data_IF_627614999413
#
_entry.id   IF_627614999413
#
_cell.length_a   1.000
_cell.length_b   1.000
_cell.length_c   1.000
_cell.angle_alpha   90.00
_cell.angle_beta   90.00
_cell.angle_gamma   90.00
#
_symmetry.space_group_name_H-M   'P 1'
#
loop_
_entity.id
_entity.type
_entity.pdbx_description
1 polymer ?
#
# COMPACT_ATOMS: atom_id res chain seq x y z
N UNK A 1 -29.97 15.70 47.30
CA UNK A 1 -28.55 15.39 46.98
C UNK A 1 -29.08 15.74 45.19
N UNK A 2 -28.30 16.90 44.95
CA UNK A 2 -28.36 16.45 43.15
C UNK A 2 -27.43 15.39 42.43
N UNK A 3 -27.76 14.20 41.71
CA UNK A 3 -27.63 13.55 40.68
C UNK A 3 -27.16 14.67 40.09
N UNK A 4 -24.97 14.02 40.36
CA UNK A 4 -24.43 14.93 38.56
C UNK A 4 -24.66 13.42 37.45
N UNK A 5 -24.93 14.17 36.26
CA UNK A 5 -24.59 13.67 35.35
C UNK A 5 -23.99 12.39 35.07
N UNK A 6 -24.21 11.45 35.18
CA UNK A 6 -23.96 10.42 34.92
C UNK A 6 -22.32 9.28 34.26
N UNK A 7 -22.62 8.73 35.61
CA UNK A 7 -21.25 7.46 35.57
C UNK A 7 -20.23 7.27 34.19
N UNK A 8 -20.51 7.89 32.76
CA UNK A 8 -19.89 7.89 31.53
C UNK A 8 -18.60 8.42 31.76
N UNK A 9 -18.39 9.42 32.12
CA UNK A 9 -17.28 10.37 32.04
C UNK A 9 -15.44 9.92 32.12
N UNK A 10 -15.62 8.55 32.33
CA UNK A 10 -14.68 7.47 32.41
C UNK A 10 -14.33 6.75 30.72
N UNK A 11 -15.62 6.34 30.81
CA UNK A 11 -15.61 4.96 29.73
C UNK A 11 -15.37 5.43 28.65
N UNK A 12 -14.75 4.30 27.60
CA UNK A 12 -14.31 3.85 26.69
C UNK A 12 -15.05 4.96 25.30
N UNK A 13 -16.48 4.56 25.29
CA UNK A 13 -17.29 5.68 24.57
C UNK A 13 -17.36 7.21 24.72
N UNK A 14 -16.95 7.61 25.62
CA UNK A 14 -17.31 9.46 26.35
C UNK A 14 -15.68 9.27 25.43
N UNK A 15 -14.08 8.62 25.73
CA UNK A 15 -13.20 9.00 24.83
C UNK A 15 -12.97 8.62 23.54
N UNK A 16 -13.90 7.81 22.59
CA UNK A 16 -13.98 7.74 21.41
C UNK A 16 -14.45 8.81 21.13
N UNK A 17 -15.99 9.66 21.21
CA UNK A 17 -16.51 10.81 21.39
C UNK A 17 -15.77 12.11 21.20
N UNK A 18 -14.95 12.01 22.85
CA UNK A 18 -14.33 13.43 22.73
C UNK A 18 -12.74 13.60 21.85
N UNK A 19 -12.07 11.92 21.75
CA UNK A 19 -11.20 11.84 20.60
C UNK A 19 -11.36 12.26 19.27
N UNK A 20 -12.71 11.62 18.66
CA UNK A 20 -13.18 12.54 17.59
C UNK A 20 -13.21 14.06 17.28
N UNK A 21 -14.22 14.36 18.40
CA UNK A 21 -13.98 16.05 18.68
C UNK A 21 -12.74 16.62 18.43
N UNK A 22 -11.99 16.20 19.14
CA UNK A 22 -10.31 17.18 19.27
C UNK A 22 -9.37 16.72 18.36
N UNK A 23 -9.77 15.75 17.93
CA UNK A 23 -8.84 15.67 16.16
C UNK A 23 -9.17 16.54 15.14
N UNK A 24 -10.85 17.00 15.34
CA UNK A 24 -11.55 17.85 14.39
C UNK A 24 -11.11 19.65 14.64
N UNK A 25 -11.12 19.68 16.36
CA UNK A 25 -11.06 21.40 16.54
C UNK A 25 -9.79 21.61 17.02
N UNK A 26 -8.93 20.96 17.71
CA UNK A 26 -7.90 21.39 18.69
C UNK A 26 -6.40 21.17 17.85
N UNK A 27 -5.95 22.24 17.82
CA UNK A 27 -4.75 22.71 16.54
C UNK A 27 -3.56 21.98 17.41
N UNK A 28 -3.82 22.22 19.13
CA UNK A 28 -2.87 21.32 19.56
C UNK A 28 -2.82 19.72 19.46
N UNK A 29 -4.05 19.16 19.05
CA UNK A 29 -3.69 17.48 19.13
C UNK A 29 -2.76 17.50 17.65
N UNK A 30 -1.84 16.32 17.82
CA UNK A 30 -0.57 16.33 16.63
C UNK A 30 -1.64 15.90 15.48
N UNK A 31 -2.80 15.23 15.56
CA UNK A 31 -3.59 14.52 14.42
C UNK A 31 -4.26 15.44 13.80
N UNK A 32 -4.21 16.94 14.46
CA UNK A 32 -5.35 18.06 13.78
C UNK A 32 -5.01 18.17 12.25
N UNK A 33 -4.06 18.52 12.11
CA UNK A 33 -3.32 18.61 10.31
C UNK A 33 -3.75 17.33 9.76
N UNK A 34 -4.12 16.45 10.24
CA UNK A 34 -4.65 15.43 9.16
C UNK A 34 -6.27 15.13 9.42
N UNK A 35 -7.25 15.81 9.96
CA UNK A 35 -8.30 16.19 10.28
C UNK A 35 -9.09 17.55 10.35
N UNK A 36 -8.88 18.10 11.21
CA UNK A 36 -9.58 19.55 11.37
C UNK A 36 -8.80 20.76 10.49
N UNK A 37 -7.44 20.39 10.52
CA UNK A 37 -6.90 21.03 9.31
C UNK A 37 -6.67 20.82 7.90
N UNK A 38 -7.47 20.05 7.69
CA UNK A 38 -7.84 19.45 6.23
C UNK A 38 -10.11 20.15 6.02
N UNK A 39 -10.08 20.58 7.32
CA UNK A 39 -11.95 20.68 6.82
C UNK A 39 -12.33 19.69 7.34
N UNK A 40 -12.55 18.59 7.88
CA UNK A 40 -12.88 17.89 8.05
C UNK A 40 -13.23 17.65 9.71
N UNK A 41 -14.86 17.74 9.84
CA UNK A 41 -15.52 18.12 11.13
C UNK A 41 -16.60 16.82 11.42
N UNK A 42 -17.38 17.22 12.72
CA UNK A 42 -18.43 16.08 12.90
C UNK A 42 -19.65 17.03 13.14
N UNK A 43 -20.69 15.66 12.37
CA UNK A 43 -21.31 16.52 12.28
C UNK A 43 -22.36 17.13 13.22
N UNK A 44 -23.10 17.88 13.42
CA UNK A 44 -24.13 18.68 14.09
C UNK A 44 -24.68 17.89 15.36
N UNK A 45 -25.37 16.81 14.99
CA UNK A 45 -26.19 15.99 15.69
C UNK A 45 -24.98 15.26 16.77
N UNK A 46 -23.95 14.89 16.69
CA UNK A 46 -22.55 14.81 17.39
C UNK A 46 -22.42 15.26 18.34
N UNK A 47 -23.09 16.67 18.42
CA UNK A 47 -22.49 17.87 19.45
C UNK A 47 -22.81 17.16 20.86
N UNK A 48 -24.16 16.25 20.59
CA UNK A 48 -24.97 15.66 21.92
C UNK A 48 -24.23 13.99 21.70
N UNK A 49 -23.90 14.42 23.38
CA UNK A 49 -22.93 12.38 23.52
C UNK A 49 -23.86 11.52 23.82
N UNK A 50 -25.37 11.58 24.16
CA UNK A 50 -26.08 10.93 24.10
C UNK A 50 -26.96 10.57 22.60
N UNK A 51 -26.56 11.22 21.79
CA UNK A 51 -27.19 11.19 20.54
C UNK A 51 -26.09 10.15 19.78
N UNK A 52 -24.91 10.42 20.05
CA UNK A 52 -22.98 9.44 19.45
C UNK A 52 -23.63 8.20 20.41
N UNK A 53 -23.48 7.97 21.32
CA UNK A 53 -23.53 7.08 22.49
C UNK A 53 -24.68 5.75 21.61
N UNK A 54 -26.18 6.44 21.45
CA UNK A 54 -27.67 5.41 21.20
C UNK A 54 -27.01 5.17 19.83
N UNK A 55 -26.29 5.84 18.78
CA UNK A 55 -26.02 5.50 17.65
C UNK A 55 -24.97 4.22 17.79
N UNK A 56 -23.82 4.58 18.46
CA UNK A 56 -22.67 3.71 18.59
C UNK A 56 -22.31 2.28 19.08
N UNK A 57 -23.96 2.43 20.03
CA UNK A 57 -24.48 1.01 20.47
C UNK A 57 -25.40 0.35 19.44
N UNK A 58 -26.15 0.93 18.77
CA UNK A 58 -27.02 0.56 17.64
C UNK A 58 -26.19 0.03 16.62
N UNK A 59 -24.96 0.32 16.36
CA UNK A 59 -24.06 0.20 15.39
C UNK A 59 -22.94 -0.89 15.59
N UNK A 60 -22.99 -0.99 16.84
CA UNK A 60 -22.03 -2.61 16.92
C UNK A 60 -20.93 -2.12 17.94
N UNK A 61 -20.64 -0.69 18.60
CA UNK A 61 -19.67 -0.68 19.22
C UNK A 61 -19.65 -1.58 20.90
N UNK A 62 -17.97 -1.79 20.59
CA UNK A 62 -17.35 -2.95 21.72
C UNK A 62 -16.18 -1.98 22.38
N UNK A 63 -16.24 -2.37 23.13
CA UNK A 63 -14.30 -1.92 24.17
C UNK A 63 -13.13 -2.00 23.28
N UNK A 64 -13.25 -2.99 22.34
CA UNK A 64 -12.36 -3.68 21.62
C UNK A 64 -12.19 -3.04 20.16
N UNK A 65 -13.32 -2.32 19.57
CA UNK A 65 -12.88 -1.56 18.08
C UNK A 65 -12.89 -0.44 18.04
N UNK A 66 -12.58 -0.01 16.81
CA UNK A 66 -12.16 1.44 17.01
C UNK A 66 -13.30 2.31 15.25
N UNK A 67 -13.83 3.79 15.92
CA UNK A 67 -14.01 3.91 14.79
C UNK A 67 -13.26 4.57 13.77
N UNK A 68 -13.85 3.97 12.55
CA UNK A 68 -13.14 3.97 11.63
C UNK A 68 -14.80 5.26 10.11
N UNK A 69 -13.92 5.54 9.51
CA UNK A 69 -14.45 6.42 8.52
C UNK A 69 -14.52 5.97 6.68
N UNK A 70 -15.46 5.06 6.42
CA UNK A 70 -15.58 4.39 5.42
C UNK A 70 -15.27 5.33 4.34
N UNK A 71 -15.23 6.54 3.90
CA UNK A 71 -14.12 7.61 3.35
C UNK A 71 -13.49 8.71 4.32
N UNK A 72 -12.35 8.31 3.79
CA UNK A 72 -11.58 9.41 4.83
C UNK A 72 -11.07 11.04 4.49
N UNK A 73 -12.18 11.20 3.62
CA UNK A 73 -12.05 12.92 2.91
C UNK A 73 -13.15 13.61 3.55
N UNK A 74 -14.36 12.43 3.86
CA UNK A 74 -15.52 12.71 4.37
C UNK A 74 -15.55 12.77 5.89
N UNK A 75 -16.21 14.10 6.50
CA UNK A 75 -16.59 14.07 8.25
C UNK A 75 -16.94 12.82 8.97
N UNK A 76 -16.74 13.07 10.06
CA UNK A 76 -17.52 12.11 11.41
C UNK A 76 -19.22 12.30 10.85
N UNK A 77 -19.79 11.14 10.68
CA UNK A 77 -21.58 11.25 10.29
C UNK A 77 -21.80 9.53 10.55
N UNK A 78 -23.11 8.98 10.69
CA UNK A 78 -23.86 8.40 11.23
C UNK A 78 -23.56 7.72 9.78
N UNK A 79 -23.59 8.13 8.53
CA UNK A 79 -23.63 7.39 7.08
C UNK A 79 -22.17 7.20 6.61
N UNK A 80 -21.05 8.35 7.03
CA UNK A 80 -19.71 7.71 6.91
C UNK A 80 -18.74 6.93 8.29
N UNK A 81 -19.38 6.70 9.30
CA UNK A 81 -19.06 5.78 10.12
C UNK A 81 -19.12 4.59 10.46
N UNK A 82 -18.11 3.91 10.77
CA UNK A 82 -18.53 2.66 11.42
C UNK A 82 -17.32 2.30 12.50
N UNK A 83 -17.74 1.06 13.44
CA UNK A 83 -16.65 0.70 14.69
C UNK A 83 -16.49 -0.82 13.32
N UNK A 84 -14.54 -0.29 13.54
CA UNK A 84 -14.16 -1.84 13.08
C UNK A 84 -13.13 -2.47 14.11
N UNK A 85 -12.59 -3.52 13.93
CA UNK A 85 -11.63 -4.01 14.80
C UNK A 85 -9.86 -3.55 14.08
N UNK A 86 -9.11 -3.18 14.79
CA UNK A 86 -7.88 -2.53 14.96
C UNK A 86 -7.21 -2.88 13.44
N UNK A 87 -7.44 -4.37 13.20
CA UNK A 87 -6.68 -4.94 12.05
C UNK A 87 -7.44 -4.95 10.60
N UNK A 88 -8.76 -4.34 11.10
CA UNK A 88 -9.69 -3.86 10.02
C UNK A 88 -9.09 -2.24 9.31
N UNK A 89 -8.95 -2.13 10.60
CA UNK A 89 -8.90 -0.47 10.26
C UNK A 89 -7.60 -0.22 9.48
N UNK A 90 -6.56 -1.03 9.76
CA UNK A 90 -4.96 -0.75 9.51
C UNK A 90 -5.31 -1.16 7.58
N UNK A 91 -6.00 -2.25 7.43
CA UNK A 91 -6.13 -2.81 5.86
C UNK A 91 -6.85 -1.39 5.57
N UNK A 92 -7.92 -0.96 5.82
CA UNK A 92 -8.87 -0.37 5.46
C UNK A 92 -8.06 1.42 4.92
N UNK A 93 -7.02 1.12 6.10
CA UNK A 93 -5.58 2.95 5.96
C UNK A 93 -5.29 2.48 4.17
N UNK A 94 -5.14 0.94 4.23
CA UNK A 94 -4.28 0.58 3.49
C UNK A 94 -4.91 0.28 1.90
N UNK A 95 -6.22 0.91 1.31
CA UNK A 95 -7.00 0.64 0.15
C UNK A 95 -6.44 1.90 0.07
N UNK A 96 -5.86 2.98 -0.13
CA UNK A 96 -4.97 3.85 -0.84
C UNK A 96 -4.01 3.17 -1.49
N UNK A 97 -3.66 1.88 -1.52
CA UNK A 97 -2.47 1.08 -1.74
C UNK A 97 -3.09 0.15 -3.03
N UNK A 98 -4.68 0.43 -3.40
CA UNK A 98 -5.16 -0.33 -4.26
C UNK A 98 -4.85 -0.02 -5.39
N UNK A 99 -4.51 -1.64 -6.75
CA UNK A 99 -4.38 -1.54 -7.61
C UNK A 99 -5.43 -1.67 -8.71
N UNK A 100 -5.86 -0.96 -9.97
CA UNK A 100 -6.44 -1.97 -10.67
C UNK A 100 -6.00 -2.83 -11.85
N UNK A 101 -6.25 -4.06 -11.38
CA UNK A 101 -6.25 -5.30 -12.31
C UNK A 101 -7.36 -5.66 -13.25
N UNK A 102 -7.86 -5.70 -14.77
CA UNK A 102 -8.38 -6.73 -15.18
C UNK A 102 -10.23 -5.82 -14.30
N UNK A 103 -9.86 -4.26 -14.33
CA UNK A 103 -11.37 -3.91 -14.26
C UNK A 103 -11.53 -3.98 -12.44
N UNK A 104 -11.08 -4.40 -11.83
CA UNK A 104 -10.98 -4.54 -10.40
C UNK A 104 -10.27 -3.91 -9.62
N UNK A 105 -10.50 -3.17 -8.57
CA UNK A 105 -9.45 -2.42 -7.53
C UNK A 105 -9.25 -3.80 -6.91
N UNK A 106 -7.80 -4.04 -6.75
CA UNK A 106 -7.14 -5.04 -5.56
C UNK A 106 -6.10 -4.27 -5.11
N UNK A 107 -6.05 -4.54 -3.46
CA UNK A 107 -5.23 -4.46 -2.63
C UNK A 107 -3.54 -4.88 -2.91
N UNK A 108 -2.48 -4.21 -2.96
CA UNK A 108 -1.25 -4.66 -3.35
C UNK A 108 -1.03 -5.57 -2.87
N UNK A 109 -0.99 -6.00 -1.49
CA UNK A 109 -0.53 -7.04 -0.38
C UNK A 109 -0.92 -8.16 -1.37
N UNK A 110 -2.53 -8.26 -1.32
CA UNK A 110 -3.02 -9.04 -2.13
C UNK A 110 -2.77 -9.42 -3.62
N UNK A 111 -2.83 -8.36 -4.42
CA UNK A 111 -2.07 -8.47 -6.33
C UNK A 111 -0.85 -8.86 -5.54
N UNK A 112 0.14 -8.58 -4.64
CA UNK A 112 1.72 -9.37 -4.58
C UNK A 112 1.55 -11.16 -4.37
N UNK A 113 0.92 -10.91 -3.14
CA UNK A 113 0.77 -12.53 -2.99
C UNK A 113 0.20 -13.63 -4.30
N UNK A 114 -0.66 -12.68 -5.18
CA UNK A 114 -1.51 -13.48 -6.13
C UNK A 114 -0.56 -14.21 -7.07
N UNK A 115 0.34 -13.17 -7.36
CA UNK A 115 1.46 -12.79 -8.48
C UNK A 115 2.43 -13.15 -7.95
N UNK A 116 2.74 -13.88 -7.06
CA UNK A 116 4.16 -14.28 -6.86
C UNK A 116 5.47 -12.94 -6.26
N UNK A 117 5.15 -11.72 -6.08
CA UNK A 117 5.69 -10.50 -5.85
C UNK A 117 5.42 -10.77 -4.21
N UNK A 118 6.90 -9.63 -3.92
CA UNK A 118 6.85 -8.69 -2.80
C UNK A 118 5.77 -7.71 -2.85
N UNK A 119 5.38 -7.06 -2.03
CA UNK A 119 4.49 -5.75 -1.69
C UNK A 119 5.52 -4.41 -2.12
N UNK A 120 6.66 -4.55 -1.84
CA UNK A 120 7.58 -3.80 -2.39
C UNK A 120 8.14 -3.76 -3.58
N UNK A 121 8.37 -4.94 -4.44
CA UNK A 121 8.31 -4.95 -5.51
C UNK A 121 7.49 -4.30 -6.55
N UNK A 122 6.23 -4.44 -6.47
CA UNK A 122 4.93 -3.98 -6.95
C UNK A 122 4.62 -2.50 -6.00
N UNK A 123 4.71 -1.96 -5.82
CA UNK A 123 5.20 -0.66 -5.30
C UNK A 123 6.38 -0.07 -5.92
N UNK A 124 7.39 -0.45 -6.01
CA UNK A 124 8.30 -0.11 -6.72
C UNK A 124 8.10 0.21 -8.28
N UNK A 125 7.72 -0.84 -8.73
CA UNK A 125 7.38 -0.83 -10.17
C UNK A 125 6.35 0.29 -11.01
N UNK A 126 5.21 0.44 -9.97
CA UNK A 126 3.86 1.29 -9.93
C UNK A 126 4.74 2.73 -10.09
N UNK A 127 5.36 3.17 -8.91
CA UNK A 127 6.09 4.61 -8.67
C UNK A 127 6.61 4.75 -10.21
N UNK A 128 8.15 3.68 -10.35
CA UNK A 128 8.29 4.15 -11.74
C UNK A 128 7.39 4.23 -12.77
N UNK A 129 6.50 4.18 -12.85
CA UNK A 129 5.64 4.16 -14.14
C UNK A 129 5.23 2.97 -14.59
N UNK A 130 5.91 1.74 -14.54
CA UNK A 130 5.32 0.61 -15.04
C UNK A 130 3.69 0.17 -15.26
N UNK A 131 3.54 0.06 -16.40
CA UNK A 131 2.22 -0.52 -16.36
C UNK A 131 1.92 -1.28 -15.93
N UNK A 132 0.26 -1.85 -15.31
CA UNK A 132 0.35 -2.91 -14.35
C UNK A 132 0.40 -4.11 -14.68
N UNK A 133 0.14 -4.71 -15.53
CA UNK A 133 0.10 -6.26 -16.80
C UNK A 133 1.52 -6.07 -16.64
N UNK A 134 2.44 -5.34 -16.32
CA UNK A 134 4.22 -5.53 -16.78
C UNK A 134 4.50 -5.46 -15.40
N UNK A 135 3.70 -4.45 -14.49
CA UNK A 135 3.98 -4.48 -12.69
C UNK A 135 3.52 -5.80 -12.19
N UNK A 136 2.71 -6.49 -12.61
CA UNK A 136 2.24 -7.85 -12.02
C UNK A 136 3.33 -8.82 -12.16
N UNK A 137 4.09 -9.29 -13.81
CA UNK A 137 4.97 -9.85 -13.72
C UNK A 137 5.82 -10.42 -12.77
N UNK A 138 5.95 -11.62 -12.53
CA UNK A 138 7.28 -12.09 -11.72
C UNK A 138 8.40 -12.25 -12.15
N UNK A 139 9.64 -11.88 -11.57
CA UNK A 139 10.59 -12.39 -12.06
C UNK A 139 10.91 -13.45 -12.93
N UNK A 140 11.54 -13.11 -13.81
CA UNK A 140 12.23 -14.49 -14.52
C UNK A 140 12.92 -14.65 -14.14
N UNK A 141 13.33 -16.21 -13.43
CA UNK A 141 14.53 -16.97 -13.30
C UNK A 141 15.06 -18.07 -13.79
N UNK A 142 16.88 -18.07 -14.37
CA UNK A 142 16.90 -19.16 -14.92
C UNK A 142 18.07 -19.81 -13.72
N UNK A 143 18.43 -20.99 -14.28
CA UNK A 143 19.78 -21.23 -12.98
C UNK A 143 20.78 -21.35 -13.89
N UNK A 144 21.85 -20.64 -13.12
CA UNK A 144 23.34 -20.59 -13.42
C UNK A 144 23.87 -21.00 -12.74
N UNK A 145 24.89 -22.03 -13.32
CA UNK A 145 25.51 -23.15 -12.31
C UNK A 145 25.59 -23.52 -10.91
N UNK A 146 23.79 -24.36 -11.27
CA UNK A 146 22.89 -24.67 -9.91
C UNK A 146 22.71 -23.69 -8.78
N UNK A 147 22.67 -22.02 -9.37
CA UNK A 147 21.84 -21.23 -9.01
C UNK A 147 20.92 -20.36 -9.30
N UNK A 148 19.81 -20.25 -8.70
CA UNK A 148 18.45 -19.49 -9.53
C UNK A 148 18.71 -18.24 -8.86
N UNK A 149 18.64 -17.47 -10.33
CA UNK A 149 19.16 -16.08 -10.33
C UNK A 149 18.28 -15.21 -11.60
N UNK A 150 17.84 -14.37 -11.53
CA UNK A 150 17.13 -13.01 -12.33
C UNK A 150 18.30 -13.22 -13.56
N UNK A 151 18.01 -12.46 -14.97
CA UNK A 151 19.21 -12.04 -15.36
C UNK A 151 19.93 -10.67 -14.81
N UNK A 152 19.11 -9.48 -14.32
CA UNK A 152 19.94 -8.13 -13.62
C UNK A 152 20.58 -9.17 -12.21
N UNK A 153 20.28 -9.77 -11.64
CA UNK A 153 21.37 -10.66 -10.42
C UNK A 153 22.69 -11.69 -11.25
N UNK A 154 21.83 -12.06 -12.53
CA UNK A 154 23.81 -12.88 -13.17
C UNK A 154 24.06 -11.77 -13.92
N UNK A 155 23.74 -10.84 -14.14
CA UNK A 155 24.61 -9.18 -14.79
C UNK A 155 25.63 -8.82 -13.48
N UNK A 156 24.56 -8.74 -12.44
CA UNK A 156 25.89 -8.30 -11.51
C UNK A 156 26.83 -9.33 -10.93
N UNK A 157 26.37 -10.26 -11.00
CA UNK A 157 27.48 -12.12 -10.44
C UNK A 157 28.42 -12.25 -11.53
N UNK A 158 28.13 -12.18 -12.64
CA UNK A 158 29.22 -12.47 -13.76
C UNK A 158 29.53 -11.53 -15.01
N UNK A 159 29.19 -10.17 -14.44
CA UNK A 159 29.66 -8.97 -15.02
C UNK A 159 29.74 -9.06 -17.09
N UNK A 160 28.42 -9.54 -17.10
CA UNK A 160 27.55 -9.61 -18.30
C UNK A 160 26.40 -9.31 -18.97
N UNK A 161 26.49 -8.06 -19.49
CA UNK A 161 24.52 -7.25 -19.71
C UNK A 161 23.66 -8.46 -19.77
N UNK A 162 22.50 -7.63 -18.78
CA UNK A 162 21.30 -8.63 -18.72
C UNK A 162 20.70 -9.23 -20.43
N UNK A 163 20.69 -8.26 -21.34
CA UNK A 163 20.15 -8.39 -22.30
C UNK A 163 21.04 -9.19 -23.33
N UNK A 164 22.47 -9.09 -22.92
CA UNK A 164 23.29 -9.85 -23.66
C UNK A 164 22.96 -11.66 -23.43
N UNK A 165 22.69 -11.57 -21.93
CA UNK A 165 22.47 -13.24 -21.31
C UNK A 165 21.14 -13.49 -21.98
N UNK A 166 20.32 -12.89 -21.70
CA UNK A 166 18.98 -12.91 -22.70
C UNK A 166 19.02 -13.36 -24.08
N UNK A 167 19.93 -12.44 -24.66
CA UNK A 167 19.78 -13.23 -26.31
C UNK A 167 21.12 -14.33 -26.79
N UNK A 168 21.47 -14.35 -25.92
CA UNK A 168 22.27 -15.67 -26.03
C UNK A 168 21.74 -16.80 -25.39
N UNK A 169 20.86 -17.05 -24.41
CA UNK A 169 19.82 -18.06 -24.11
C UNK A 169 19.05 -18.25 -25.30
N UNK A 170 18.10 -16.90 -25.82
CA UNK A 170 17.24 -17.17 -26.86
C UNK A 170 18.06 -17.58 -27.92
N UNK A 171 19.34 -17.47 -28.15
CA UNK A 171 20.12 -18.25 -29.55
C UNK A 171 20.09 -19.74 -29.44
N UNK A 172 19.38 -20.43 -28.22
CA UNK A 172 20.39 -22.12 -28.13
C UNK A 172 21.00 -21.82 -26.88
N UNK A 173 22.00 -21.22 -26.51
CA UNK A 173 23.23 -21.54 -25.31
C UNK A 173 22.53 -21.90 -23.92
N UNK A 174 23.04 -22.55 -22.78
CA UNK A 174 22.61 -22.90 -21.67
C UNK A 174 22.64 -21.68 -21.22
N UNK A 175 22.24 -21.42 -20.11
CA UNK A 175 22.29 -20.08 -18.98
C UNK A 175 23.96 -19.98 -18.77
N UNK A 176 24.30 -21.05 -17.96
CA UNK A 176 25.94 -21.06 -17.97
C UNK A 176 26.97 -20.71 -18.83
N UNK A 177 26.47 -21.23 -20.47
CA UNK A 177 27.46 -20.81 -21.69
C UNK A 177 27.08 -18.90 -22.05
N UNK A 178 25.86 -18.20 -21.66
CA UNK A 178 25.63 -17.75 -21.90
C UNK A 178 25.89 -16.38 -20.61
N UNK A 179 26.58 -16.21 -20.09
CA UNK A 179 27.53 -15.92 -19.40
C UNK A 179 28.98 -15.81 -19.17
N UNK A 180 29.35 -17.56 -19.73
CA UNK A 180 30.80 -17.84 -19.67
C UNK A 180 31.96 -17.22 -20.70
N UNK A 181 30.88 -17.08 -21.66
CA UNK A 181 31.50 -16.32 -22.86
C UNK A 181 31.60 -15.21 -22.53
N UNK A 182 33.21 -14.44 -22.81
CA UNK A 182 33.50 -13.01 -22.97
C UNK A 182 32.43 -12.56 -24.14
N UNK A 183 31.72 -10.95 -23.51
CA UNK A 183 31.36 -10.13 -24.91
C UNK A 183 32.48 -10.43 -26.37
N UNK A 184 31.82 -10.64 -27.49
CA UNK A 184 32.67 -10.36 -28.57
C UNK A 184 32.17 -9.02 -28.21
N UNK A 185 34.16 -8.47 -28.23
CA UNK A 185 34.13 -6.74 -28.63
C UNK A 185 33.77 -6.46 -30.16
N UNK A 186 32.39 -5.58 -29.98
CA UNK A 186 31.84 -5.00 -31.24
C UNK A 186 32.99 -4.66 -31.81
N UNK A 187 33.29 -4.92 -33.31
CA UNK A 187 33.98 -4.86 -34.03
C UNK A 187 33.64 -2.77 -34.75
N UNK A 188 34.78 -2.17 -33.64
CA UNK A 188 35.08 -1.28 -34.21
C UNK A 188 34.78 -0.40 -35.85
N UNK A 189 33.55 -0.12 -36.01
CA UNK A 189 33.53 0.26 -37.28
C UNK A 189 34.25 1.77 -37.38
N UNK A 190 35.92 1.42 -37.94
CA UNK A 190 36.34 2.42 -38.46
C UNK A 190 35.74 3.10 -39.74
N UNK A 191 35.48 4.54 -38.97
CA UNK A 191 34.71 5.71 -39.69
C UNK A 191 35.49 6.28 -40.84
N UNK A 192 36.53 5.73 -40.11
CA UNK A 192 38.01 6.84 -41.55
C UNK A 192 38.29 6.68 -42.56
N UNK A 193 37.33 5.66 -43.30
CA UNK A 193 37.64 4.83 -44.67
C UNK A 193 36.44 5.23 -45.49
N UNK A 194 35.69 5.76 -45.28
CA UNK A 194 35.19 6.08 -46.33
C UNK A 194 35.34 7.82 -46.89
N UNK A 195 35.62 7.57 -48.36
CA UNK A 195 35.87 9.14 -49.09
C UNK A 195 34.81 9.98 -49.29
#
# INVERSE_FOLDING_TARGET
>A
MVKTRDGWSTTRIMRVWRGMHKRCTDPKDHRYSRYGGRGISVCEEWSSFDVFKDWAFANGFDESLEIDRKDNSSGYSPENCRFVSHVENTRNRDISRTIQINGNNIHINEAASQYGLTPSALISRIARGDDVERAIRPPRYNVFFGERLSLGAAEKKFGISQYTIAYRIRKGMTPDQAVSNPPQKGRIKDWSQHP
#
